data_IF_919518263459
#
_entry.id   IF_919518263459
#
_cell.length_a   1.000
_cell.length_b   1.000
_cell.length_c   1.000
_cell.angle_alpha   90.00
_cell.angle_beta   90.00
_cell.angle_gamma   90.00
#
_symmetry.space_group_name_H-M   'P 1'
#
loop_
_entity.id
_entity.type
_entity.pdbx_description
1 polymer ?
#
# COMPACT_ATOMS: atom_id res chain seq x y z
N UNK A 1 9.23 17.40 12.35
CA UNK A 1 10.25 16.52 10.89
C UNK A 1 9.73 16.94 9.41
N UNK A 2 8.28 16.50 8.98
CA UNK A 2 7.83 16.79 7.72
C UNK A 2 7.42 18.26 7.59
N UNK A 3 7.02 19.05 8.38
CA UNK A 3 6.61 20.86 8.05
C UNK A 3 8.01 21.31 8.06
N UNK A 4 9.03 20.62 8.45
CA UNK A 4 10.58 21.54 8.51
C UNK A 4 11.27 21.11 7.06
N UNK A 5 11.04 20.29 6.01
CA UNK A 5 11.08 19.66 4.76
C UNK A 5 12.38 18.93 5.10
N UNK A 6 12.35 18.19 5.92
CA UNK A 6 12.82 17.17 6.05
C UNK A 6 13.01 15.60 5.35
N UNK A 7 13.51 15.65 3.99
CA UNK A 7 13.24 14.36 3.32
C UNK A 7 13.06 13.05 3.86
N UNK A 8 12.46 12.38 4.28
CA UNK A 8 12.03 11.24 4.77
C UNK A 8 11.96 11.10 5.97
N UNK A 9 11.34 12.30 6.99
CA UNK A 9 10.25 12.75 7.84
C UNK A 9 10.14 11.41 8.59
N UNK A 10 8.52 10.96 8.12
CA UNK A 10 7.97 9.62 8.09
C UNK A 10 9.04 8.49 8.80
N UNK A 11 10.04 8.04 7.96
CA UNK A 11 10.55 7.16 8.23
C UNK A 11 11.90 7.35 9.51
N UNK A 12 12.51 8.85 9.10
CA UNK A 12 12.96 8.87 10.76
C UNK A 12 12.09 8.75 12.17
N UNK A 13 10.88 9.53 11.88
CA UNK A 13 10.26 9.23 12.61
C UNK A 13 9.62 7.18 13.40
N UNK A 14 9.24 6.68 12.33
CA UNK A 14 9.02 5.03 12.50
C UNK A 14 10.50 4.46 13.14
N UNK A 15 11.82 5.02 12.51
CA UNK A 15 12.76 4.75 13.23
C UNK A 15 13.25 4.98 15.10
N UNK A 16 13.17 6.32 15.08
CA UNK A 16 12.57 6.99 16.56
C UNK A 16 11.98 6.36 17.30
N UNK A 17 10.94 5.69 17.03
CA UNK A 17 9.40 5.38 17.99
C UNK A 17 10.19 4.04 18.26
N UNK A 18 10.79 3.07 16.85
CA UNK A 18 11.12 1.86 17.65
C UNK A 18 12.10 1.83 18.40
N UNK A 19 13.18 3.03 18.17
CA UNK A 19 14.22 3.03 19.29
C UNK A 19 13.84 3.13 20.82
N UNK A 20 12.80 3.98 20.82
CA UNK A 20 12.07 3.99 22.00
C UNK A 20 11.49 2.83 22.74
N UNK A 21 10.60 2.16 21.67
CA UNK A 21 9.70 0.94 21.86
C UNK A 21 10.96 -0.06 22.41
N UNK A 22 12.18 0.07 21.98
CA UNK A 22 13.10 -0.96 22.49
C UNK A 22 13.63 -0.68 23.91
N UNK A 23 14.02 0.72 24.47
CA UNK A 23 14.60 1.38 25.24
C UNK A 23 13.55 0.89 26.13
N UNK A 24 12.57 1.03 26.34
CA UNK A 24 11.17 1.30 27.53
C UNK A 24 10.68 -0.32 27.43
N UNK A 25 10.68 -1.15 26.77
CA UNK A 25 10.36 -2.98 27.00
C UNK A 25 9.08 -3.09 26.26
N UNK A 26 9.07 -2.53 25.45
CA UNK A 26 7.33 -2.97 24.75
C UNK A 26 7.63 -3.41 23.14
N UNK A 27 8.84 -3.22 22.86
CA UNK A 27 9.36 -4.11 21.74
C UNK A 27 10.65 -4.96 22.22
N UNK A 28 9.92 -6.59 21.64
CA UNK A 28 10.77 -7.80 21.91
C UNK A 28 11.62 -7.96 21.01
N UNK A 29 13.26 -7.89 21.12
CA UNK A 29 14.18 -7.97 19.89
C UNK A 29 13.84 -9.75 19.78
N UNK A 30 13.27 -10.40 18.94
CA UNK A 30 13.13 -11.44 17.90
C UNK A 30 14.25 -11.94 17.15
N UNK A 31 15.59 -11.09 17.21
CA UNK A 31 16.50 -11.47 15.89
C UNK A 31 16.80 -10.62 14.40
N UNK A 32 17.71 -10.83 13.89
CA UNK A 32 17.36 -10.19 12.70
C UNK A 32 16.66 -10.65 11.16
N UNK A 33 16.60 -12.18 11.85
CA UNK A 33 15.66 -13.22 11.06
C UNK A 33 14.91 -13.85 11.11
N UNK A 34 13.78 -13.72 10.72
CA UNK A 34 12.51 -14.94 11.74
C UNK A 34 12.58 -15.91 10.45
N UNK A 35 11.43 -17.16 10.48
CA UNK A 35 11.18 -17.84 9.42
C UNK A 35 9.71 -17.01 9.17
N UNK A 36 9.31 -17.21 7.87
CA UNK A 36 7.82 -16.70 7.90
C UNK A 36 6.91 -17.22 8.90
N UNK A 37 5.84 -16.56 8.95
CA UNK A 37 5.03 -17.04 10.15
C UNK A 37 3.94 -17.88 9.10
N UNK A 38 3.61 -18.93 10.04
CA UNK A 38 2.90 -19.93 9.53
C UNK A 38 1.15 -19.43 8.28
N UNK A 39 1.32 -20.07 7.47
CA UNK A 39 -0.37 -20.05 6.66
C UNK A 39 -1.32 -20.59 7.20
N UNK A 40 -1.02 -21.62 8.20
CA UNK A 40 -2.52 -22.46 8.90
C UNK A 40 -3.23 -21.79 9.46
N UNK A 41 -3.39 -20.47 10.09
CA UNK A 41 -4.38 -19.75 10.44
C UNK A 41 -5.16 -19.05 9.35
N UNK A 42 -4.41 -18.84 7.95
CA UNK A 42 -5.53 -17.93 7.01
C UNK A 42 -5.75 -18.66 5.76
N UNK A 43 -4.86 -20.15 5.80
CA UNK A 43 -5.14 -20.92 4.80
C UNK A 43 -6.44 -20.98 4.38
N UNK A 44 -7.55 -21.41 3.36
CA UNK A 44 -8.65 -21.30 3.32
C UNK A 44 -9.82 -20.42 3.92
N UNK A 45 -9.63 -19.97 4.91
CA UNK A 45 -10.21 -19.22 5.73
C UNK A 45 -11.14 -17.88 4.73
N UNK A 46 -11.53 -18.61 3.57
CA UNK A 46 -12.65 -17.16 2.81
C UNK A 46 -13.98 -17.41 3.59
N UNK A 47 -14.61 -16.42 4.25
CA UNK A 47 -15.36 -16.53 4.83
C UNK A 47 -16.73 -14.74 4.14
N UNK A 48 -17.53 -15.82 3.91
CA UNK A 48 -18.95 -15.10 2.62
C UNK A 48 -20.44 -14.23 3.72
N UNK A 49 -19.73 -14.69 5.05
CA UNK A 49 -20.93 -14.26 5.90
C UNK A 49 -21.68 -13.10 5.80
N UNK A 50 -20.58 -12.18 5.33
CA UNK A 50 -21.01 -10.66 5.18
C UNK A 50 -21.12 -10.21 3.85
N UNK A 51 -21.05 -11.02 2.77
CA UNK A 51 -21.10 -10.34 1.36
C UNK A 51 -22.24 -9.83 0.61
N UNK A 52 -23.50 -10.36 1.34
CA UNK A 52 -24.47 -9.37 1.05
C UNK A 52 -25.36 -8.82 2.01
N UNK A 53 -24.49 -7.93 2.95
CA UNK A 53 -24.86 -6.72 3.81
C UNK A 53 -25.14 -5.99 3.00
N UNK A 54 -26.04 -5.14 3.14
CA UNK A 54 -26.04 -3.57 2.10
C UNK A 54 -24.86 -2.74 2.75
N UNK A 55 -24.19 -2.65 3.49
CA UNK A 55 -23.18 -2.31 4.06
C UNK A 55 -21.99 -2.12 3.58
N UNK A 56 -21.87 -4.17 2.60
CA UNK A 56 -20.90 -4.38 2.10
C UNK A 56 -20.73 -3.59 0.77
N UNK A 57 -21.77 -3.46 0.03
CA UNK A 57 -21.63 -2.88 -1.47
C UNK A 57 -21.03 -1.14 -1.29
N UNK A 58 -21.01 -0.03 0.34
CA UNK A 58 -20.74 0.75 0.12
C UNK A 58 -19.28 0.78 0.62
N UNK A 59 -18.72 -0.09 1.06
CA UNK A 59 -17.28 -0.48 1.21
C UNK A 59 -17.19 -0.93 0.12
N UNK A 60 -17.07 -1.68 -0.96
CA UNK A 60 -16.76 -2.26 -2.31
C UNK A 60 -16.77 -1.39 -3.23
N UNK A 61 -17.38 -0.34 -3.13
CA UNK A 61 -17.66 0.69 -3.94
C UNK A 61 -16.46 1.76 -3.60
N UNK A 62 -16.22 2.32 -2.31
CA UNK A 62 -15.65 3.05 -1.79
C UNK A 62 -13.72 2.60 -2.22
N UNK A 63 -13.69 1.27 -1.85
CA UNK A 63 -12.36 0.78 -1.76
C UNK A 63 -11.76 0.96 -3.37
N UNK A 64 -13.16 0.27 -3.98
CA UNK A 64 -12.59 0.55 -5.76
C UNK A 64 -12.20 1.55 -6.28
N UNK A 65 -12.81 3.04 -5.85
CA UNK A 65 -12.32 4.12 -6.07
C UNK A 65 -11.04 4.48 -5.66
N UNK A 66 -10.76 4.41 -4.62
CA UNK A 66 -9.88 4.93 -3.44
C UNK A 66 -8.62 4.06 -4.44
N UNK A 67 -8.74 2.60 -4.83
CA UNK A 67 -8.10 1.99 -5.42
C UNK A 67 -7.43 2.18 -6.97
N UNK A 68 -8.73 2.46 -7.66
CA UNK A 68 -8.91 3.09 -8.98
C UNK A 68 -8.02 3.95 -9.46
N UNK A 69 -8.25 5.35 -8.21
CA UNK A 69 -7.79 6.77 -8.09
C UNK A 69 -6.08 6.50 -7.82
N UNK A 70 -5.88 5.67 -6.99
CA UNK A 70 -4.78 5.31 -6.34
C UNK A 70 -3.56 5.06 -7.71
N UNK A 71 -3.94 3.83 -8.28
CA UNK A 71 -3.30 2.99 -9.39
C UNK A 71 -3.28 4.54 -10.22
N UNK A 72 -4.42 4.65 -10.78
CA UNK A 72 -4.49 5.50 -11.86
C UNK A 72 -3.54 6.69 -11.82
N UNK A 73 -4.03 7.34 -10.71
CA UNK A 73 -3.26 8.81 -10.23
C UNK A 73 -1.70 8.66 -10.06
N UNK A 74 -1.28 7.47 -9.26
CA UNK A 74 0.22 7.57 -9.42
C UNK A 74 1.00 6.70 -10.84
N UNK A 75 -0.04 6.15 -11.73
CA UNK A 75 0.69 5.90 -13.17
C UNK A 75 0.90 7.04 -13.52
N UNK A 76 -0.11 8.05 -14.05
CA UNK A 76 0.35 9.30 -14.15
C UNK A 76 1.14 9.84 -13.95
N UNK A 77 1.43 10.34 -12.74
CA UNK A 77 2.11 11.04 -11.86
C UNK A 77 3.44 10.59 -12.09
N UNK A 78 4.03 9.61 -12.15
CA UNK A 78 4.68 9.03 -12.04
C UNK A 78 5.62 8.77 -13.67
N UNK A 79 4.41 8.42 -14.46
CA UNK A 79 5.03 8.35 -15.81
C UNK A 79 5.28 9.74 -16.52
N UNK A 80 4.65 11.32 -15.90
CA UNK A 80 4.86 12.27 -16.46
C UNK A 80 6.36 12.92 -15.44
N UNK A 81 6.45 12.62 -14.71
CA UNK A 81 7.58 12.73 -13.88
C UNK A 81 8.72 11.99 -14.43
N UNK A 82 8.45 10.59 -14.66
CA UNK A 82 9.78 10.02 -15.00
C UNK A 82 10.06 9.99 -16.88
N UNK A 83 9.48 11.26 -17.41
CA UNK A 83 9.09 11.28 -19.01
C UNK A 83 8.62 10.17 -19.48
N UNK A 84 8.23 9.52 -19.28
CA UNK A 84 7.51 7.49 -19.89
C UNK A 84 6.37 7.97 -20.50
N UNK A 85 5.61 9.46 -20.97
CA UNK A 85 4.60 9.65 -22.05
C UNK A 85 4.64 9.59 -23.44
N UNK A 86 4.31 9.48 -24.21
CA UNK A 86 4.59 9.72 -25.41
C UNK A 86 4.35 11.55 -25.98
N UNK A 87 4.92 11.57 -27.09
CA UNK A 87 4.67 13.10 -27.55
C UNK A 87 3.87 13.14 -28.02
N UNK A 88 2.47 12.96 -27.87
CA UNK A 88 1.03 13.43 -27.61
C UNK A 88 0.41 13.48 -26.59
N UNK A 89 1.35 12.79 -25.22
CA UNK A 89 0.73 12.86 -23.80
C UNK A 89 0.31 11.68 -23.17
N UNK A 90 0.24 10.23 -23.78
CA UNK A 90 -0.45 9.89 -23.28
C UNK A 90 0.63 8.41 -22.91
N UNK A 91 0.30 7.85 -21.94
CA UNK A 91 0.91 6.86 -21.27
C UNK A 91 0.99 5.23 -22.58
N UNK A 92 2.05 4.88 -22.87
CA UNK A 92 2.11 3.97 -23.64
C UNK A 92 1.63 2.83 -23.14
N UNK A 93 1.04 1.53 -23.38
CA UNK A 93 0.77 0.79 -22.54
C UNK A 93 -0.48 0.37 -21.57
N UNK A 94 -0.74 1.63 -21.09
CA UNK A 94 -1.36 2.10 -19.87
C UNK A 94 -2.62 0.61 -19.97
N UNK A 95 -3.32 0.11 -20.27
CA UNK A 95 -4.25 -1.01 -20.08
C UNK A 95 -3.63 -2.21 -19.43
N UNK A 96 -2.53 -2.41 -20.37
CA UNK A 96 -1.46 -3.30 -19.52
C UNK A 96 -1.16 -3.31 -18.49
N UNK A 97 -0.85 -1.77 -17.69
CA UNK A 97 -0.03 -1.32 -16.63
C UNK A 97 -1.56 -1.80 -15.74
N UNK A 98 -2.40 -1.06 -15.90
CA UNK A 98 -3.96 -1.18 -15.20
C UNK A 98 -3.85 -2.81 -14.76
N UNK A 99 -4.33 -3.71 -16.11
CA UNK A 99 -4.39 -4.66 -16.05
C UNK A 99 -3.69 -5.97 -15.39
N UNK A 100 -2.05 -5.21 -14.86
CA UNK A 100 -1.51 -5.80 -13.98
C UNK A 100 -1.32 -5.52 -12.96
N UNK A 101 -1.88 -4.46 -12.24
CA UNK A 101 -2.70 -4.06 -11.05
C UNK A 101 -4.08 -4.89 -10.27
N UNK A 102 -4.61 -5.15 -11.40
CA UNK A 102 -5.95 -5.84 -11.43
C UNK A 102 -5.99 -7.33 -11.19
N UNK A 103 -4.80 -7.79 -11.50
CA UNK A 103 -4.33 -9.18 -11.57
C UNK A 103 -3.96 -10.42 -10.64
#
# INVERSE_FOLDING_TARGET
>A
LVHRGVKGAVMIAILGVTALGLLFGDVQWNGVMSTPPSIAPTFLQLDFSGLFEVGMISVVFAFLFVDLFDTAGTLVGVSQKAGLTDENGNIPRLNKALLADST
#
